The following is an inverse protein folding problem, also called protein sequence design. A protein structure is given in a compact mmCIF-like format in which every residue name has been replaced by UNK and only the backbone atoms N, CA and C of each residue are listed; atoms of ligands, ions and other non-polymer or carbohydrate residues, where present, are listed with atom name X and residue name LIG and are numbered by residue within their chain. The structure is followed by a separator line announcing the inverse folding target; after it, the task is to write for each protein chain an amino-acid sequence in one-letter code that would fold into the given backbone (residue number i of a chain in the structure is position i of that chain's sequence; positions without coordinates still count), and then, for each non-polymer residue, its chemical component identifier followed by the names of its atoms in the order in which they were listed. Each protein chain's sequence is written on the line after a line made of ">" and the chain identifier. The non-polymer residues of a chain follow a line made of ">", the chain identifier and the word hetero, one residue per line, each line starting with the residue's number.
data_IF_854741476576
#
_entry.id   IF_854741476576
#
_cell.length_a   1.000
_cell.length_b   1.000
_cell.length_c   1.000
_cell.angle_alpha   90.00
_cell.angle_beta   90.00
_cell.angle_gamma   90.00
#
_symmetry.space_group_name_H-M   'P 1'
#
loop_
_entity.id
_entity.type
_entity.pdbx_description
1 polymer ?
#
# COMPACT_ATOMS: atom_id res chain seq x y z
N UNK A 1 0.17 1.74 1.41
CA UNK A 1 1.31 0.94 2.17
C UNK A 1 2.64 1.46 1.80
N UNK A 2 3.40 1.07 0.46
CA UNK A 2 4.69 1.35 0.20
C UNK A 2 5.39 2.45 0.29
N UNK A 3 4.10 3.88 -0.03
CA UNK A 3 4.41 4.99 0.35
C UNK A 3 4.51 5.61 1.98
N UNK A 4 3.61 4.47 2.51
CA UNK A 4 3.61 4.87 4.28
C UNK A 4 4.75 4.15 4.26
N UNK A 5 5.19 2.87 4.65
CA UNK A 5 6.93 2.94 4.80
C UNK A 5 8.02 3.53 4.23
N UNK A 6 7.94 4.49 3.44
CA UNK A 6 8.69 5.38 2.90
C UNK A 6 8.89 6.70 3.50
N UNK A 7 7.35 6.98 3.96
CA UNK A 7 7.01 7.98 4.99
C UNK A 7 7.55 7.66 6.24
N UNK A 8 7.27 6.89 6.54
CA UNK A 8 7.49 6.22 8.17
C UNK A 8 7.71 5.05 8.02
N UNK A 9 9.12 4.56 8.30
CA UNK A 9 10.30 3.43 8.34
C UNK A 9 9.17 2.30 9.73
N UNK A 10 8.60 3.07 10.69
CA UNK A 10 8.42 2.55 11.65
C UNK A 10 6.83 1.85 11.68
N UNK A 11 6.13 2.28 10.98
CA UNK A 11 4.94 1.93 10.17
C UNK A 11 5.17 0.07 9.71
N UNK A 12 5.15 -0.67 10.55
CA UNK A 12 5.09 -1.91 11.23
C UNK A 12 3.91 -3.03 10.33
N UNK A 13 3.21 -1.94 10.44
CA UNK A 13 1.51 -2.74 9.65
C UNK A 13 1.53 -2.94 8.29
N UNK A 14 2.19 -1.79 7.70
CA UNK A 14 2.29 -1.34 6.40
C UNK A 14 3.07 -2.33 5.51
N UNK A 15 4.44 -2.29 6.45
CA UNK A 15 5.52 -3.12 6.35
C UNK A 15 5.29 -4.30 6.15
N UNK A 16 4.29 -5.08 7.13
CA UNK A 16 3.76 -6.53 6.92
C UNK A 16 3.36 -7.01 5.86
N UNK A 17 1.94 -5.56 5.37
CA UNK A 17 1.16 -6.29 3.96
C UNK A 17 2.42 -6.66 2.60
N UNK A 18 3.53 -5.78 2.84
CA UNK A 18 3.63 -5.60 1.42
C UNK A 18 5.70 -6.34 1.66
N UNK A 19 5.83 -6.74 2.64
CA UNK A 19 6.86 -7.65 2.66
C UNK A 19 7.17 -8.94 1.98
N UNK A 20 6.04 -9.55 1.17
CA UNK A 20 5.72 -10.71 0.00
C UNK A 20 4.86 -10.19 -0.86
N UNK A 21 4.76 -8.52 -1.72
CA UNK A 21 3.91 -8.31 -2.29
C UNK A 21 4.80 -7.53 -2.62
N UNK A 22 5.01 -7.76 -4.29
CA UNK A 22 5.10 -9.50 -4.96
C UNK A 22 5.75 -10.19 -4.42
N UNK A 23 5.62 -11.67 -4.60
CA UNK A 23 6.11 -12.19 -4.07
C UNK A 23 7.60 -12.47 -4.44
N UNK A 24 8.26 -12.43 -2.67
CA UNK A 24 9.45 -12.30 -2.35
C UNK A 24 10.30 -14.05 -1.78
N UNK A 25 9.04 -14.74 -1.89
CA UNK A 25 9.43 -16.31 -0.72
C UNK A 25 9.89 -15.67 0.40
N UNK A 26 9.50 -14.95 0.93
CA UNK A 26 9.18 -14.35 2.30
C UNK A 26 8.07 -15.18 2.67
N UNK A 27 7.90 -16.32 3.44
CA UNK A 27 6.17 -16.50 3.77
C UNK A 27 6.69 -16.56 5.25
N UNK A 28 5.44 -16.91 6.03
CA UNK A 28 5.34 -16.70 7.15
C UNK A 28 6.26 -17.08 8.63
N UNK A 29 6.81 -18.66 8.18
CA UNK A 29 7.73 -18.67 8.94
C UNK A 29 9.52 -17.84 8.94
N UNK A 30 9.32 -17.37 7.87
CA UNK A 30 10.54 -16.51 7.48
C UNK A 30 10.82 -14.69 7.94
N UNK A 31 9.16 -13.99 7.89
CA UNK A 31 8.56 -13.09 8.45
C UNK A 31 8.76 -13.45 10.14
N UNK A 32 8.39 -14.40 10.68
CA UNK A 32 8.19 -14.74 11.92
C UNK A 32 9.68 -14.78 12.88
N UNK A 33 10.74 -14.93 11.86
CA UNK A 33 12.07 -14.74 12.29
C UNK A 33 12.57 -13.42 12.06
N UNK A 34 12.05 -12.75 10.86
CA UNK A 34 12.73 -11.64 11.26
C UNK A 34 12.06 -10.67 12.18
N UNK A 35 10.61 -10.54 12.42
CA UNK A 35 10.06 -10.20 14.01
C UNK A 35 10.61 -10.78 15.24
N UNK A 36 11.25 -12.39 15.31
CA UNK A 36 11.88 -12.10 16.24
C UNK A 36 13.05 -11.73 16.65
N UNK A 37 14.08 -11.74 15.25
CA UNK A 37 15.40 -10.97 15.27
C UNK A 37 14.78 -9.93 16.15
N UNK A 38 13.94 -8.64 15.24
CA UNK A 38 13.28 -7.27 15.74
C UNK A 38 13.43 -7.04 17.48
N UNK A 39 12.08 -8.52 17.89
CA UNK A 39 12.25 -8.11 19.56
C UNK A 39 13.14 -8.63 20.15
N UNK A 40 14.08 -9.43 19.84
CA UNK A 40 15.22 -9.93 20.51
C UNK A 40 16.67 -8.94 20.57
N UNK A 41 16.40 -8.02 19.53
CA UNK A 41 17.72 -7.32 19.49
C UNK A 41 17.04 -5.13 19.53
N UNK A 42 16.05 -5.30 20.19
CA UNK A 42 15.27 -3.78 20.36
C UNK A 42 14.72 -3.32 18.89
N UNK A 43 15.10 -3.81 17.74
CA UNK A 43 15.05 -3.07 16.61
C UNK A 43 13.81 -2.83 16.05
N UNK A 44 13.06 -1.73 15.29
CA UNK A 44 11.94 -1.83 14.16
C UNK A 44 12.51 -2.90 13.16
N UNK A 45 10.92 -3.22 12.84
CA UNK A 45 10.81 -4.58 11.79
C UNK A 45 11.68 -4.14 10.63
N UNK A 46 11.85 -2.69 10.34
CA UNK A 46 12.30 -1.93 9.06
C UNK A 46 13.94 -2.24 9.13
N UNK A 47 14.63 -2.18 10.37
CA UNK A 47 15.48 -1.97 10.48
C UNK A 47 16.24 -3.45 11.18
N UNK A 48 15.10 -4.73 11.14
CA UNK A 48 15.69 -6.05 11.29
C UNK A 48 16.19 -6.46 9.66
N UNK A 49 14.80 -6.17 8.43
CA UNK A 49 15.12 -6.65 7.37
C UNK A 49 16.33 -6.30 6.69
N UNK A 50 17.09 -5.17 6.97
CA UNK A 50 18.50 -4.96 6.28
C UNK A 50 19.29 -6.48 6.92
N UNK A 51 18.80 -7.36 8.40
CA UNK A 51 20.06 -8.45 8.83
C UNK A 51 19.37 -9.46 8.41
N UNK A 52 17.98 -9.43 7.36
CA UNK A 52 17.65 -10.98 7.49
C UNK A 52 18.68 -12.03 6.74
N UNK A 53 19.16 -11.43 5.62
CA UNK A 53 20.34 -12.11 4.83
C UNK A 53 20.60 -13.35 6.25
N UNK A 54 21.43 -12.93 7.18
CA UNK A 54 22.21 -13.52 7.74
C UNK A 54 21.73 -14.59 8.64
N UNK A 55 20.38 -14.45 8.61
CA UNK A 55 19.39 -15.36 9.47
C UNK A 55 19.39 -17.01 8.97
N UNK A 56 19.45 -17.81 9.95
CA UNK A 56 19.58 -19.19 9.53
C UNK A 56 17.74 -19.72 9.24
N UNK A 57 17.95 -19.98 7.85
CA UNK A 57 16.84 -20.64 7.30
C UNK A 57 15.20 -19.65 6.85
N UNK A 58 16.17 -18.17 6.38
CA UNK A 58 15.01 -17.49 6.11
C UNK A 58 15.24 -17.53 4.49
N UNK A 59 14.05 -18.28 4.06
CA UNK A 59 13.72 -18.01 2.39
C UNK A 59 13.56 -16.79 2.01
N UNK A 60 14.04 -16.09 0.78
CA UNK A 60 13.83 -14.96 0.52
C UNK A 60 14.49 -13.64 1.74
N UNK A 61 15.71 -13.83 2.46
CA UNK A 61 15.97 -13.13 3.18
C UNK A 61 17.08 -12.23 2.35
N UNK A 62 17.86 -12.70 1.37
CA UNK A 62 18.31 -11.91 0.32
C UNK A 62 17.37 -11.04 -0.44
N UNK A 63 16.11 -11.15 -0.65
CA UNK A 63 14.98 -10.02 -1.02
C UNK A 63 14.37 -9.34 -0.11
N UNK A 64 14.90 -9.53 1.12
CA UNK A 64 14.22 -8.79 2.11
C UNK A 64 15.42 -7.34 2.47
N UNK A 65 16.52 -7.89 2.49
CA UNK A 65 17.39 -6.81 2.62
C UNK A 65 17.82 -5.86 0.86
N UNK A 66 16.86 -6.71 0.21
CA UNK A 66 17.09 -5.49 -1.67
C UNK A 66 15.57 -4.93 -0.99
N UNK A 67 14.67 -5.43 -0.54
CA UNK A 67 13.64 -4.79 -0.33
C UNK A 67 14.02 -3.25 0.63
N UNK A 68 14.86 -3.62 1.78
CA UNK A 68 14.85 -2.60 2.58
C UNK A 68 16.14 -1.39 1.59
N UNK A 69 16.87 -2.36 1.20
CA UNK A 69 18.15 -0.85 0.47
C UNK A 69 17.12 -0.19 -0.85
N UNK A 70 15.70 -0.67 -1.37
CA UNK A 70 14.92 -0.51 -2.28
C UNK A 70 14.17 0.68 -1.45
N UNK A 71 13.77 0.78 -0.12
CA UNK A 71 13.31 1.95 0.38
C UNK A 71 14.08 3.01 0.80
N UNK A 72 15.15 2.45 1.51
CA UNK A 72 16.23 3.55 1.48
C UNK A 72 16.82 4.56 0.63
N UNK A 73 16.81 4.23 -0.84
CA UNK A 73 17.00 4.85 -2.26
C UNK A 73 15.54 5.80 -2.19
N UNK A 74 14.65 5.16 -2.08
CA UNK A 74 13.36 6.07 -2.06
C UNK A 74 12.93 6.91 -1.13
N UNK A 75 13.51 6.72 0.35
CA UNK A 75 13.70 8.03 0.93
C UNK A 75 14.79 8.94 0.80
N UNK A 76 15.95 8.95 0.41
CA UNK A 76 16.74 9.30 -0.19
C UNK A 76 16.32 10.40 -1.12
N UNK A 77 15.37 10.03 -1.88
CA UNK A 77 14.49 11.18 -2.46
C UNK A 77 13.18 11.65 -1.93
N UNK A 78 13.66 12.74 -0.76
CA UNK A 78 13.18 13.48 -0.31
C UNK A 78 12.48 14.32 -0.49
N UNK A 79 13.44 14.76 -1.56
CA UNK A 79 13.08 16.29 -2.40
C UNK A 79 12.87 15.97 -3.71
N UNK A 80 12.39 15.09 -4.15
CA UNK A 80 11.53 14.47 -5.33
C UNK A 80 10.20 15.04 -5.30
N UNK A 81 9.76 14.92 -6.08
CA UNK A 81 7.58 14.62 -5.88
C UNK A 81 7.42 13.57 -5.40
N UNK A 82 6.31 13.59 -4.82
CA UNK A 82 5.88 12.26 -4.50
C UNK A 82 5.31 10.90 -5.92
N UNK A 83 4.91 11.78 -6.49
CA UNK A 83 5.05 10.50 -7.96
C UNK A 83 6.22 9.89 -8.29
N UNK A 84 7.03 10.25 -8.30
CA UNK A 84 8.70 10.17 -8.86
C UNK A 84 9.13 9.22 -7.63
N UNK A 85 8.65 9.57 -6.49
CA UNK A 85 8.91 8.74 -5.71
C UNK A 85 8.12 7.02 -5.64
N UNK A 86 6.59 7.17 -6.21
CA UNK A 86 5.88 6.44 -6.48
C UNK A 86 6.30 5.35 -7.63
N UNK A 87 6.55 6.10 -8.59
CA UNK A 87 7.39 5.71 -10.19
C UNK A 87 8.32 4.95 -9.81
N UNK A 88 9.35 5.08 -8.48
CA UNK A 88 10.51 4.55 -8.46
C UNK A 88 10.56 3.17 -7.63
N UNK A 89 9.45 3.12 -6.41
CA UNK A 89 8.84 1.69 -6.23
C UNK A 89 8.50 1.05 -7.00
N UNK A 90 7.58 1.25 -8.30
CA UNK A 90 6.50 0.47 -8.77
C UNK A 90 7.28 -0.11 -9.83
N UNK A 91 8.79 0.63 -10.69
CA UNK A 91 9.76 0.32 -11.02
C UNK A 91 10.44 -1.01 -10.30
N UNK A 92 10.97 -0.68 -8.99
CA UNK A 92 12.03 -1.37 -8.57
C UNK A 92 11.43 -3.29 -8.10
N UNK A 93 9.91 -2.62 -7.91
CA UNK A 93 9.15 -3.87 -7.83
C UNK A 93 8.54 -5.12 -8.41
N UNK A 94 8.78 -4.31 -9.93
CA UNK A 94 7.88 -5.12 -11.06
C UNK A 94 6.74 -4.65 -10.83
N UNK A 95 6.12 -3.98 -10.56
CA UNK A 95 4.17 -3.91 -9.84
C UNK A 95 3.79 -4.49 -10.75
N UNK A 96 3.99 -3.65 -11.91
CA UNK A 96 3.02 -3.75 -13.17
C UNK A 96 3.39 -5.38 -13.54
N UNK A 97 4.39 -5.68 -13.53
CA UNK A 97 4.23 -7.20 -14.31
C UNK A 97 3.83 -8.06 -13.44
N UNK A 98 4.01 -7.67 -12.34
CA UNK A 98 3.20 -8.64 -10.87
C UNK A 98 2.16 -8.47 -11.54
N UNK A 99 1.05 -7.41 -11.64
CA UNK A 99 0.07 -7.44 -11.90
C UNK A 99 -0.90 -8.13 -13.34
N UNK A 100 -0.10 -8.40 -14.27
CA UNK A 100 -0.17 -8.90 -15.39
C UNK A 100 -0.27 -9.99 -15.15
N UNK A 101 0.87 -11.27 -14.26
CA UNK A 101 0.66 -12.19 -14.12
C UNK A 101 -0.27 -12.65 -13.91
N UNK A 102 -0.88 -12.23 -12.40
CA UNK A 102 -2.31 -12.41 -12.10
C UNK A 102 -3.52 -12.72 -12.93
N UNK A 103 -4.14 -13.40 -13.14
CA UNK A 103 -5.22 -14.32 -14.41
C UNK A 103 -6.73 -13.55 -13.77
N UNK A 104 -6.72 -13.38 -12.42
CA UNK A 104 -8.27 -12.60 -11.77
C UNK A 104 -7.82 -10.87 -13.00
N UNK A 105 -9.08 -9.64 -13.05
CA UNK A 105 -8.78 -8.40 -13.92
C UNK A 105 -7.46 -7.68 -13.44
N UNK A 106 -6.44 -7.97 -13.96
CA UNK A 106 -5.75 -7.31 -14.30
C UNK A 106 -5.12 -6.15 -14.21
N UNK A 107 -6.45 -5.82 -15.40
CA UNK A 107 -6.66 -4.14 -16.24
C UNK A 107 -7.26 -3.55 -15.20
N UNK A 108 -8.06 -4.03 -14.65
CA UNK A 108 -9.14 -3.42 -13.69
C UNK A 108 -7.59 -2.36 -12.56
N UNK A 109 -6.89 -3.51 -12.09
CA UNK A 109 -5.52 -3.37 -10.83
C UNK A 109 -4.68 -2.15 -11.43
N UNK A 110 -4.44 -2.34 -12.72
CA UNK A 110 -3.70 -1.29 -13.51
C UNK A 110 -4.18 -0.22 -13.59
N UNK A 111 -5.44 0.31 -13.84
CA UNK A 111 -5.82 0.99 -13.55
C UNK A 111 -6.18 1.98 -12.67
N UNK A 112 -6.04 1.00 -11.83
CA UNK A 112 -6.17 1.25 -10.21
C UNK A 112 -5.07 1.69 -10.12
N UNK A 113 -3.71 1.43 -10.19
CA UNK A 113 -2.61 2.62 -10.38
C UNK A 113 -2.24 3.17 -10.93
N UNK A 114 -2.60 3.42 -12.06
CA UNK A 114 -2.55 4.44 -13.10
C UNK A 114 -3.82 6.02 -12.24
N UNK A 115 -4.84 5.56 -12.08
CA UNK A 115 -5.61 6.62 -11.27
C UNK A 115 -5.11 6.88 -10.03
N UNK A 116 -4.78 6.25 -9.23
CA UNK A 116 -4.01 6.75 -7.95
C UNK A 116 -2.45 7.48 -8.19
N UNK A 117 -2.14 7.26 -9.57
CA UNK A 117 -0.49 8.11 -9.99
C UNK A 117 -1.14 9.17 -10.16
N UNK A 118 -2.36 9.24 -11.12
CA UNK A 118 -3.28 10.98 -11.38
C UNK A 118 -3.11 11.42 -10.51
N UNK A 119 -4.50 11.03 -9.29
CA UNK A 119 -4.30 11.76 -7.84
C UNK A 119 -3.59 12.12 -7.11
N UNK A 120 -2.26 11.40 -7.26
CA UNK A 120 -1.16 11.59 -6.73
C UNK A 120 -0.46 13.27 -7.63
N UNK A 121 -0.35 13.39 -8.73
CA UNK A 121 -0.24 14.67 -9.64
C UNK A 121 -1.04 15.74 -9.47
N UNK A 122 -2.24 15.50 -9.27
CA UNK A 122 -3.31 16.21 -9.08
C UNK A 122 -2.95 17.16 -7.58
N UNK A 123 -2.60 16.49 -6.69
CA UNK A 123 -2.07 17.10 -5.50
C UNK A 123 -0.64 17.52 -5.57
N UNK A 124 -0.10 17.39 -5.91
CA UNK A 124 1.26 17.86 -6.89
C UNK A 124 1.19 19.16 -7.13
N UNK A 125 0.55 19.37 -8.41
CA UNK A 125 -0.19 20.49 -9.19
C UNK A 125 -0.68 21.52 -7.91
N UNK A 126 -1.47 21.14 -6.74
CA UNK A 126 -2.07 21.88 -5.99
C UNK A 126 -1.71 22.37 -4.71
N UNK A 127 -0.67 21.64 -4.43
CA UNK A 127 0.47 22.16 -3.89
C UNK A 127 1.13 22.92 -3.73
N UNK A 128 2.32 23.99 -3.05
CA UNK A 128 2.73 25.17 -3.09
C UNK A 128 4.53 23.36 -2.85
N UNK A 129 4.32 23.39 -1.58
CA UNK A 129 5.40 22.04 -1.42
C UNK A 129 4.52 20.59 -0.89
N UNK A 130 4.68 19.70 -1.92
CA UNK A 130 3.70 18.54 -2.04
C UNK A 130 4.84 17.74 -1.54
N UNK A 131 4.20 16.95 -0.44
CA UNK A 131 4.96 15.75 0.58
C UNK A 131 3.99 14.58 0.25
N UNK A 132 4.83 13.37 0.76
CA UNK A 132 4.40 11.49 0.22
C UNK A 132 3.69 12.07 1.80
N UNK A 133 3.99 12.53 3.31
CA UNK A 133 3.42 12.37 4.45
C UNK A 133 1.94 13.34 4.41
N UNK A 134 1.76 14.39 3.79
CA UNK A 134 0.68 14.98 3.77
C UNK A 134 -0.10 14.73 2.75
N UNK A 135 0.34 14.16 1.61
CA UNK A 135 -1.04 13.37 0.56
C UNK A 135 -1.59 12.03 1.58
N UNK A 136 -0.63 10.79 2.11
CA UNK A 136 -1.12 9.87 3.06
C UNK A 136 -2.27 10.70 3.97
N UNK A 137 -2.08 11.56 4.61
CA UNK A 137 -2.52 12.21 5.53
C UNK A 137 -3.95 12.69 4.77
N UNK A 138 -4.09 13.31 4.10
CA UNK A 138 -5.40 14.24 2.99
C UNK A 138 -6.10 12.50 2.81
N UNK A 139 -5.57 11.56 2.37
CA UNK A 139 -6.28 10.18 1.53
C UNK A 139 -6.76 9.54 3.01
N UNK A 140 -6.35 9.47 3.99
CA UNK A 140 -6.32 9.09 5.43
C UNK A 140 -7.59 9.72 6.07
N UNK A 141 -8.03 11.08 5.38
CA UNK A 141 -8.89 11.90 6.40
C UNK A 141 -10.29 11.70 5.22
N UNK A 142 -10.08 11.49 4.06
CA UNK A 142 -11.02 11.50 2.87
C UNK A 142 -11.50 10.08 3.21
N UNK A 143 -10.80 8.82 3.45
CA UNK A 143 -11.22 7.69 4.03
C UNK A 143 -12.64 7.64 5.19
N UNK A 144 -11.93 8.55 6.30
CA UNK A 144 -12.62 8.31 7.11
C UNK A 144 -14.04 9.28 7.35
N UNK A 145 -13.45 10.14 6.56
CA UNK A 145 -15.11 11.16 6.19
C UNK A 145 -16.06 10.34 5.35
N UNK A 146 -15.55 9.51 4.48
CA UNK A 146 -16.68 8.36 3.57
C UNK A 146 -17.68 7.58 4.77
N UNK A 147 -16.73 7.38 5.95
CA UNK A 147 -17.94 6.77 7.37
C UNK A 147 -18.54 8.08 8.46
N UNK A 148 -18.55 8.84 7.88
CA UNK A 148 -19.66 9.78 8.64
C UNK A 148 -20.89 10.04 8.29
N UNK A 149 -21.47 9.40 8.80
CA UNK A 149 -23.21 9.91 8.62
C UNK A 149 -23.69 11.01 8.64
N UNK A 150 -23.12 12.35 7.47
CA UNK A 150 -24.09 13.61 8.16
C UNK A 150 -24.96 12.95 7.27
N UNK A 151 -26.42 13.04 7.69
CA UNK A 151 -27.76 12.46 7.28
C UNK A 151 -28.26 13.10 6.32
N UNK A 152 -27.61 13.64 5.33
CA UNK A 152 -28.12 14.65 3.75
C UNK A 152 -27.31 14.02 2.88
N UNK A 153 -26.43 12.96 2.81
CA UNK A 153 -25.93 12.66 1.41
C UNK A 153 -25.88 10.98 0.86
N UNK A 154 -26.09 11.38 -0.30
CA UNK A 154 -26.76 10.03 -1.03
C UNK A 154 -25.50 9.58 -1.08
N UNK A 155 -25.67 7.98 -0.53
CA UNK A 155 -24.65 6.92 0.16
C UNK A 155 -24.25 6.02 -1.14
N UNK A 156 -23.92 5.75 -2.22
CA UNK A 156 -23.55 4.87 -3.59
C UNK A 156 -22.85 4.27 -2.85
N UNK A 157 -23.10 2.79 -2.65
CA UNK A 157 -22.41 1.58 -2.35
C UNK A 157 -22.77 0.42 -3.24
N UNK A 158 -21.89 -0.25 -3.19
CA UNK A 158 -22.15 -1.86 -4.25
C UNK A 158 -23.10 -2.47 -3.07
N UNK A 159 -23.58 -3.76 -3.22
CA UNK A 159 -24.60 -4.52 -2.23
C UNK A 159 -23.73 -5.20 -1.63
N UNK A 160 -22.53 -5.66 -1.66
CA UNK A 160 -21.19 -6.36 -0.73
C UNK A 160 -21.06 -5.06 0.09
N UNK A 161 -20.59 -4.26 0.57
CA UNK A 161 -20.43 -3.31 1.03
C UNK A 161 -21.68 -2.85 2.46
N UNK A 162 -23.11 -2.89 1.47
CA UNK A 162 -24.43 -2.81 2.34
C UNK A 162 -24.64 -4.08 2.94
N UNK A 163 -23.48 -4.82 3.49
CA UNK A 163 -23.83 -5.97 4.06
C UNK A 163 -23.74 -5.72 5.71
N UNK A 164 -24.85 -5.95 6.25
CA UNK A 164 -24.79 -5.06 7.51
C UNK A 164 -24.59 -4.17 7.92
N UNK A 165 -25.42 -2.76 7.30
CA UNK A 165 -25.85 -1.81 7.24
C UNK A 165 -27.49 -1.57 6.97
N UNK A 166 -27.63 -0.55 7.82
CA UNK A 166 -29.18 -0.51 7.61
C UNK A 166 -29.64 0.84 6.93
N UNK A 167 -30.29 0.95 6.15
CA UNK A 167 -30.76 2.37 5.18
C UNK A 167 -31.98 2.45 5.21
N UNK A 168 -32.73 4.06 5.66
CA UNK A 168 -34.09 4.48 5.19
C UNK A 168 -34.62 4.02 3.93
N UNK A 169 -34.26 4.05 3.28
CA UNK A 169 -34.30 3.92 1.74
C UNK A 169 -33.49 3.91 1.15
N UNK A 170 -33.73 2.69 0.06
CA UNK A 170 -32.81 1.72 -0.76
C UNK A 170 -32.93 1.85 -1.91
N UNK A 171 -32.53 2.24 -3.33
CA UNK A 171 -32.76 2.14 -4.54
C UNK A 171 -31.76 1.18 -5.51
N UNK A 172 -31.78 0.16 -5.59
CA UNK A 172 -31.30 -0.51 -6.47
C UNK A 172 -31.44 -0.17 -8.12
N UNK A 173 -30.16 0.17 -8.55
CA UNK A 173 -29.98 0.43 -10.07
C UNK A 173 -28.61 -0.68 -10.69
N UNK A 174 -29.10 -1.00 -11.84
CA UNK A 174 -28.80 -2.10 -12.69
C UNK A 174 -28.82 -3.38 -12.27
N UNK A 175 -30.07 -4.01 -12.05
CA UNK A 175 -30.82 -5.19 -12.26
C UNK A 175 -31.50 -5.02 -13.39
N UNK A 176 -30.81 -6.02 -14.26
CA UNK A 176 -30.81 -6.72 -15.71
C UNK A 176 -30.72 -8.14 -15.09
N UNK A 177 -32.65 -8.52 -15.87
CA UNK A 177 -32.98 -10.32 -15.85
C UNK A 177 -31.61 -10.74 -16.67
N UNK A 178 -31.21 -11.42 -16.45
CA UNK A 178 -29.96 -12.61 -16.69
C UNK A 178 -28.66 -12.33 -16.59
N UNK A 179 -28.34 -11.85 -15.13
CA UNK A 179 -27.01 -12.25 -14.62
C UNK A 179 -26.80 -12.80 -13.56
#
# INVERSE_FOLDING_TARGET
>A
AYLSVVSNPDDSVSLSRIINVPNRGIGDGGFAKIEALAAAEGLSLYQALARAEALAGVRGGKAAVQLHAMFERCRAMAQSQPSEILEQILSSIGYIDYLLKDESPGESRIENVEEFMNSLRDYEEAEAEPSTSDFLQQISLYSAESGDDSGEALNLITLHNAKGLEFRVVFFTGLEEGT
#
